data_IF_922757520355
#
_entry.id   IF_922757520355
#
_cell.length_a   1.000
_cell.length_b   1.000
_cell.length_c   1.000
_cell.angle_alpha   90.00
_cell.angle_beta   90.00
_cell.angle_gamma   90.00
#
_symmetry.space_group_name_H-M   'P 1'
#
loop_
_entity.id
_entity.type
_entity.pdbx_description
1 polymer ?
#
# COMPACT_ATOMS: atom_id res chain seq x y z
N UNK A 1 -17.19 -7.85 11.78
CA UNK A 1 -17.47 -6.12 10.35
C UNK A 1 -18.25 -6.51 9.23
N UNK A 2 -19.34 -5.54 8.44
CA UNK A 2 -20.26 -6.35 7.39
C UNK A 2 -19.26 -6.08 6.11
N UNK A 3 -18.64 -6.74 5.31
CA UNK A 3 -17.90 -7.09 4.31
C UNK A 3 -18.87 -6.33 3.09
N UNK A 4 -20.28 -6.77 3.58
CA UNK A 4 -21.26 -5.08 2.61
C UNK A 4 -20.58 -3.98 2.03
N UNK A 5 -19.83 -3.25 3.01
CA UNK A 5 -19.89 -1.93 2.71
C UNK A 5 -18.46 -1.78 2.00
N UNK A 6 -17.53 -2.79 1.17
CA UNK A 6 -16.78 -2.76 0.65
C UNK A 6 -16.27 -1.86 -0.51
N UNK A 7 -15.44 -1.11 -1.17
CA UNK A 7 -15.80 -0.74 -2.71
C UNK A 7 -15.46 -1.80 -3.19
N UNK A 8 -16.53 -1.15 -4.28
CA UNK A 8 -16.59 -2.54 -5.72
C UNK A 8 -15.40 -3.09 -6.08
N UNK A 9 -14.19 -2.39 -6.24
CA UNK A 9 -12.91 -3.04 -6.47
C UNK A 9 -11.97 -3.50 -5.35
N UNK A 10 -12.32 -3.58 -4.25
CA UNK A 10 -11.84 -4.11 -2.84
C UNK A 10 -11.28 -5.32 -3.01
N UNK A 11 -11.64 -6.44 -3.67
CA UNK A 11 -11.41 -7.34 -3.92
C UNK A 11 -10.55 -8.32 -5.30
N UNK A 12 -9.97 -6.74 -6.03
CA UNK A 12 -9.33 -6.99 -7.30
C UNK A 12 -7.76 -6.91 -6.81
N UNK A 13 -7.05 -7.98 -6.19
CA UNK A 13 -5.81 -7.43 -5.48
C UNK A 13 -4.89 -7.24 -6.59
N UNK A 14 -4.66 -7.89 -7.62
CA UNK A 14 -3.96 -7.63 -8.51
C UNK A 14 -3.59 -5.83 -9.42
N UNK A 15 -5.05 -5.56 -9.41
CA UNK A 15 -5.81 -4.47 -10.04
C UNK A 15 -4.97 -2.93 -8.69
N UNK A 16 -5.35 -3.77 -8.04
CA UNK A 16 -4.83 -2.82 -6.30
C UNK A 16 -3.31 -2.68 -6.38
N UNK A 17 -2.60 -3.42 -6.49
CA UNK A 17 -1.20 -3.32 -7.00
C UNK A 17 -0.58 -3.18 -7.78
N UNK A 18 -1.42 -3.17 -9.27
CA UNK A 18 -1.08 -2.26 -10.45
C UNK A 18 -1.71 -0.42 -10.37
N UNK A 19 -2.75 -0.18 -10.03
CA UNK A 19 -2.91 1.00 -8.90
C UNK A 19 -1.92 2.01 -8.17
N UNK A 20 -1.39 0.91 -7.04
CA UNK A 20 -0.10 1.35 -6.20
C UNK A 20 0.82 1.65 -7.37
N UNK A 21 1.27 0.90 -8.12
CA UNK A 21 2.29 1.12 -9.43
C UNK A 21 2.24 2.42 -9.92
N UNK A 22 0.91 2.57 -10.43
CA UNK A 22 0.79 3.33 -11.33
C UNK A 22 0.83 4.74 -10.22
N UNK A 23 0.36 4.86 -8.93
CA UNK A 23 0.51 5.46 -8.23
C UNK A 23 1.85 6.88 -8.14
N UNK A 24 3.12 5.50 -8.26
CA UNK A 24 4.53 5.42 -7.96
C UNK A 24 5.32 6.16 -9.35
N UNK A 25 4.99 5.18 -10.55
CA UNK A 25 5.31 5.81 -11.77
C UNK A 25 4.92 7.44 -12.15
N UNK A 26 3.00 7.51 -11.97
CA UNK A 26 3.16 8.90 -12.17
C UNK A 26 4.01 9.77 -10.84
N UNK A 27 4.27 9.88 -10.11
CA UNK A 27 4.99 10.37 -9.15
C UNK A 27 6.65 11.01 -9.78
N UNK A 28 7.10 9.57 -10.17
CA UNK A 28 7.89 9.74 -10.65
C UNK A 28 8.64 10.38 -12.10
N UNK A 29 7.25 10.09 -12.77
CA UNK A 29 7.50 11.28 -14.17
C UNK A 29 7.42 12.82 -13.79
N UNK A 30 6.09 13.63 -12.47
CA UNK A 30 5.77 14.55 -12.30
C UNK A 30 6.64 15.34 -11.74
N UNK A 31 7.26 14.66 -10.47
CA UNK A 31 7.74 15.37 -9.27
C UNK A 31 8.95 16.66 -9.86
N UNK A 32 9.99 15.96 -10.63
CA UNK A 32 11.22 16.85 -10.95
C UNK A 32 10.65 17.51 -11.76
N UNK A 33 9.02 17.71 -12.60
CA UNK A 33 8.89 19.10 -12.92
C UNK A 33 7.97 19.74 -11.88
N UNK A 34 7.55 19.18 -11.51
CA UNK A 34 7.29 20.14 -9.92
C UNK A 34 7.90 20.88 -8.61
N UNK A 35 9.02 20.17 -9.17
CA UNK A 35 10.35 21.01 -8.56
C UNK A 35 11.08 21.89 -8.71
N UNK A 36 11.15 21.83 -10.13
CA UNK A 36 12.03 23.04 -11.01
C UNK A 36 11.04 23.77 -11.45
N UNK A 37 9.97 23.49 -11.17
CA UNK A 37 8.56 24.85 -11.58
C UNK A 37 8.37 25.72 -9.78
N UNK A 38 9.11 25.54 -8.63
CA UNK A 38 8.78 25.35 -7.68
C UNK A 38 7.70 25.01 -6.79
N UNK A 39 6.48 24.12 -7.46
CA UNK A 39 5.41 23.95 -6.79
C UNK A 39 5.74 22.76 -5.77
N UNK A 40 6.57 22.39 -5.84
CA UNK A 40 6.94 20.99 -4.50
C UNK A 40 8.32 21.36 -4.68
N UNK A 41 8.98 20.91 -2.59
CA UNK A 41 9.90 20.87 -2.83
C UNK A 41 10.75 20.09 -2.84
N UNK A 42 11.98 19.71 -2.88
CA UNK A 42 12.75 18.41 -2.65
C UNK A 42 12.25 17.77 -1.91
N UNK A 43 12.44 17.80 -0.72
CA UNK A 43 11.99 17.37 0.76
C UNK A 43 10.67 16.49 0.70
N UNK A 44 9.61 16.78 0.19
CA UNK A 44 8.15 16.65 0.19
C UNK A 44 8.06 15.34 -0.84
N UNK A 45 8.79 15.76 -2.35
CA UNK A 45 8.94 14.53 -3.11
C UNK A 45 9.51 13.42 -2.71
N UNK A 46 10.62 13.73 -1.73
CA UNK A 46 11.37 12.17 -1.35
C UNK A 46 10.70 11.73 -0.11
N UNK A 47 9.65 12.10 0.53
CA UNK A 47 8.75 11.29 1.44
C UNK A 47 7.52 10.93 0.55
N UNK A 48 7.02 12.12 -0.25
CA UNK A 48 5.97 11.15 -1.03
C UNK A 48 6.30 9.92 -1.72
N UNK A 49 7.62 9.90 -2.13
CA UNK A 49 7.91 8.94 -3.08
C UNK A 49 8.58 7.55 -2.36
N UNK A 50 8.96 8.20 -1.07
CA UNK A 50 9.14 6.80 0.22
C UNK A 50 7.64 6.34 -0.07
N UNK A 51 6.65 7.08 0.43
CA UNK A 51 5.49 6.47 0.89
C UNK A 51 4.56 5.92 -0.50
N UNK A 52 4.56 6.23 -1.98
CA UNK A 52 4.58 5.43 -2.94
C UNK A 52 4.96 4.28 -2.93
N UNK A 53 6.59 3.69 -2.24
CA UNK A 53 7.13 3.05 -2.22
C UNK A 53 6.52 1.69 -1.39
N UNK A 54 6.48 2.34 -0.47
CA UNK A 54 5.89 1.63 0.71
C UNK A 54 4.05 1.02 0.24
N UNK A 55 3.48 2.14 -0.21
CA UNK A 55 2.21 1.10 -0.60
C UNK A 55 2.37 0.30 -1.62
N UNK A 56 3.48 0.14 -2.58
CA UNK A 56 3.74 -0.92 -4.41
C UNK A 56 4.00 -2.02 -3.47
N UNK A 57 4.73 -1.73 -2.06
CA UNK A 57 5.95 -2.90 -1.35
C UNK A 57 4.85 -3.71 -0.78
N UNK A 58 3.83 -3.03 -0.07
CA UNK A 58 2.51 -3.74 0.54
C UNK A 58 1.77 -4.05 -0.23
N UNK A 59 1.68 -3.70 -1.68
CA UNK A 59 0.38 -4.55 -2.49
C UNK A 59 0.67 -5.53 -3.76
N UNK A 60 2.14 -5.51 -3.60
CA UNK A 60 2.78 -6.47 -4.42
C UNK A 60 3.00 -7.72 -3.32
N UNK A 61 3.16 -7.40 -2.12
CA UNK A 61 3.18 -8.95 -1.27
C UNK A 61 1.75 -9.38 -1.04
N UNK A 62 0.55 -8.26 -1.36
CA UNK A 62 -0.70 -8.50 -1.28
C UNK A 62 -1.20 -10.05 -2.48
N UNK A 63 -0.54 -9.20 -3.86
CA UNK A 63 -0.90 -10.18 -5.02
C UNK A 63 0.28 -11.64 -4.79
N UNK A 64 1.25 -11.37 -4.38
CA UNK A 64 2.29 -12.64 -4.17
C UNK A 64 3.05 -12.84 -3.26
N UNK A 65 1.99 -13.35 -1.87
CA UNK A 65 2.63 -13.70 -0.63
C UNK A 65 3.82 -14.96 -0.49
N UNK A 66 4.51 -14.82 -1.73
CA UNK A 66 5.72 -15.52 -1.20
C UNK A 66 7.27 -14.95 -1.30
N UNK A 67 6.82 -13.44 -1.67
CA UNK A 67 8.44 -12.61 -1.47
C UNK A 67 7.92 -12.68 0.13
N UNK A 68 9.10 -12.74 0.81
CA UNK A 68 9.24 -12.38 2.57
C UNK A 68 8.91 -11.21 2.58
N UNK A 69 7.72 -10.57 3.28
CA UNK A 69 7.35 -9.19 3.30
C UNK A 69 7.89 -8.04 3.84
N UNK A 70 9.20 -8.66 4.69
CA UNK A 70 9.68 -7.37 5.64
C UNK A 70 10.68 -8.14 6.36
N UNK A 71 11.76 -8.17 5.59
CA UNK A 71 13.17 -8.03 6.47
C UNK A 71 12.91 -7.08 8.22
N UNK A 72 12.59 -8.48 8.96
CA UNK A 72 12.77 -7.79 10.17
C UNK A 72 13.64 -7.63 11.11
N UNK A 73 15.03 -8.24 10.28
CA UNK A 73 16.18 -7.84 11.38
C UNK A 73 16.79 -6.43 10.82
N UNK A 74 16.51 -6.23 9.97
CA UNK A 74 16.35 -4.37 9.05
C UNK A 74 15.46 -3.52 9.02
N UNK A 75 14.34 -3.64 10.20
CA UNK A 75 12.99 -3.08 10.40
C UNK A 75 12.89 -2.02 11.40
N UNK A 76 13.13 -1.10 11.37
CA UNK A 76 13.30 -0.07 12.16
C UNK A 76 11.65 -0.13 13.39
N UNK A 77 11.99 0.01 14.30
CA UNK A 77 10.77 -0.39 15.35
C UNK A 77 9.84 0.96 15.27
N UNK A 78 10.67 1.98 14.89
CA UNK A 78 10.02 2.99 15.24
C UNK A 78 9.20 3.84 13.97
N UNK A 79 9.03 2.42 13.07
CA UNK A 79 8.36 2.42 11.84
C UNK A 79 7.01 1.21 11.36
N UNK A 80 6.48 1.53 10.20
CA UNK A 80 5.15 0.50 9.56
C UNK A 80 6.31 -0.49 9.41
N UNK A 81 5.29 -1.59 9.24
CA UNK A 81 6.17 -2.69 8.42
C UNK A 81 6.71 -2.86 7.41
N UNK A 82 6.14 -1.84 6.78
CA UNK A 82 6.36 -1.42 5.25
C UNK A 82 7.31 -0.19 5.31
N UNK A 83 7.95 0.47 6.39
CA UNK A 83 8.37 1.70 6.50
C UNK A 83 7.70 3.23 6.87
N UNK A 84 6.98 3.68 6.13
CA UNK A 84 5.99 5.58 6.82
C UNK A 84 5.04 4.04 8.07
N UNK A 85 4.60 5.17 8.75
CA UNK A 85 3.02 4.76 9.75
C UNK A 85 2.27 4.79 8.60
N UNK A 86 1.25 4.14 9.33
CA UNK A 86 0.05 3.60 8.53
C UNK A 86 -1.12 5.12 8.58
N UNK A 87 -1.31 5.98 9.17
CA UNK A 87 -1.34 7.42 9.30
C UNK A 87 -1.26 8.48 8.28
N UNK A 88 0.05 8.35 7.96
CA UNK A 88 0.93 8.45 6.66
C UNK A 88 0.59 8.34 5.29
N UNK A 89 0.75 6.79 5.64
CA UNK A 89 0.15 5.97 4.17
C UNK A 89 -1.48 6.56 3.59
N UNK A 90 -2.38 6.17 4.76
CA UNK A 90 -3.64 7.06 4.64
C UNK A 90 -3.95 7.90 4.27
N UNK A 91 -3.38 9.00 4.42
CA UNK A 91 -3.21 10.43 4.49
C UNK A 91 -3.22 10.28 2.43
N UNK A 92 -1.71 9.92 2.55
CA UNK A 92 -1.42 9.98 0.77
C UNK A 92 -2.40 9.21 0.30
N UNK A 93 -2.63 7.78 0.47
CA UNK A 93 -3.56 7.18 -0.37
C UNK A 93 -4.95 8.18 -0.49
N UNK A 94 -5.84 8.50 0.21
CA UNK A 94 -6.90 9.38 0.49
C UNK A 94 -6.78 10.59 -0.62
N UNK A 95 -5.62 11.47 -0.42
CA UNK A 95 -5.28 12.45 -1.13
C UNK A 95 -5.36 12.07 -2.28
N UNK A 96 -4.15 11.09 -2.73
CA UNK A 96 -4.14 10.48 -4.01
C UNK A 96 -5.86 10.30 -4.45
N UNK A 97 -6.65 9.07 -4.15
CA UNK A 97 -7.63 8.97 -4.00
C UNK A 97 -8.70 10.27 -4.60
N UNK A 98 -8.99 11.40 -3.71
CA UNK A 98 -10.04 12.20 -3.92
C UNK A 98 -9.20 13.09 -5.43
N UNK A 99 -8.23 13.40 -5.49
CA UNK A 99 -7.72 13.84 -6.65
C UNK A 99 -8.01 13.31 -8.26
N UNK A 100 -7.84 11.53 -7.93
CA UNK A 100 -8.29 10.96 -9.37
C UNK A 100 -9.69 10.99 -9.43
N UNK A 101 -10.80 11.24 -7.87
CA UNK A 101 -12.23 11.11 -8.61
C UNK A 101 -12.63 12.47 -9.38
N UNK A 102 -11.84 13.56 -9.01
CA UNK A 102 -11.98 15.03 -9.58
C UNK A 102 -11.54 14.89 -10.99
N UNK A 103 -10.39 14.16 -11.30
CA UNK A 103 -10.34 13.83 -12.54
C UNK A 103 -11.25 13.05 -13.29
N UNK A 104 -11.46 11.64 -13.11
CA UNK A 104 -12.76 11.39 -13.39
C UNK A 104 -13.66 12.08 -13.59
N UNK A 105 -14.38 12.68 -12.56
CA UNK A 105 -15.50 13.47 -12.75
C UNK A 105 -15.23 14.71 -13.87
N UNK A 106 -14.04 15.13 -14.33
CA UNK A 106 -14.23 15.86 -15.54
C UNK A 106 -14.36 15.24 -17.12
N UNK A 107 -13.78 14.34 -16.84
CA UNK A 107 -14.07 13.36 -18.16
C UNK A 107 -14.86 12.25 -18.12
N UNK A 108 -16.07 12.37 -17.97
CA UNK A 108 -17.28 11.28 -17.19
C UNK A 108 -17.59 10.21 -18.12
N UNK A 109 -17.06 9.80 -19.58
CA UNK A 109 -16.89 8.99 -20.31
C UNK A 109 -15.69 8.14 -20.59
N UNK A 110 -15.01 9.04 -19.55
CA UNK A 110 -13.40 8.11 -19.71
C UNK A 110 -13.83 6.44 -18.45
N UNK A 111 -13.62 5.89 -18.97
CA UNK A 111 -13.86 4.60 -18.22
C UNK A 111 -12.63 4.07 -17.56
N UNK A 112 -11.19 4.49 -17.91
CA UNK A 112 -10.22 4.37 -17.55
C UNK A 112 -9.51 5.21 -16.06
N UNK A 113 -10.21 6.21 -16.42
CA UNK A 113 -10.26 7.43 -15.45
C UNK A 113 -11.58 7.00 -13.77
N UNK A 114 -12.57 6.86 -14.52
CA UNK A 114 -13.28 6.13 -13.60
C UNK A 114 -12.69 5.15 -12.92
N UNK A 115 -12.45 3.78 -13.46
CA UNK A 115 -11.96 2.54 -12.90
C UNK A 115 -10.46 3.01 -11.91
N UNK A 116 -9.86 3.92 -12.28
CA UNK A 116 -8.55 4.02 -11.74
C UNK A 116 -8.94 4.53 -9.89
N UNK A 117 -10.09 5.38 -10.39
CA UNK A 117 -10.59 6.34 -8.78
C UNK A 117 -10.92 5.44 -8.47
N UNK A 118 -12.33 4.44 -8.55
CA UNK A 118 -12.43 3.29 -7.91
C UNK A 118 -11.58 2.49 -7.24
N UNK A 119 -9.92 2.02 -7.49
CA UNK A 119 -9.25 1.47 -7.22
C UNK A 119 -8.26 2.29 -6.23
N UNK A 120 -8.46 3.83 -6.32
CA UNK A 120 -7.72 4.26 -5.08
C UNK A 120 -8.58 4.28 -4.25
N UNK A 121 -9.95 4.17 -4.14
CA UNK A 121 -10.67 4.21 -3.06
C UNK A 121 -10.67 3.55 -2.69
N UNK A 122 -10.53 2.23 -3.35
CA UNK A 122 -10.50 0.71 -2.68
C UNK A 122 -9.32 0.55 -1.74
N UNK A 123 -8.28 0.96 -2.19
CA UNK A 123 -6.81 1.19 -1.69
C UNK A 123 -7.09 1.82 -0.36
N UNK A 124 -7.29 3.12 -0.37
CA UNK A 124 -7.53 3.87 1.03
C UNK A 124 -8.49 3.62 2.09
N UNK A 125 -9.74 2.49 1.47
CA UNK A 125 -10.84 1.73 2.54
C UNK A 125 -9.45 0.76 3.04
N UNK A 126 -9.09 -0.11 2.19
CA UNK A 126 -7.84 -1.39 2.99
C UNK A 126 -7.11 -0.18 3.97
N UNK A 127 -6.95 1.01 3.53
CA UNK A 127 -5.41 0.99 4.37
C UNK A 127 -6.20 1.60 5.75
N UNK A 128 -7.48 2.39 5.43
CA UNK A 128 -8.12 2.63 6.62
C UNK A 128 -8.70 1.73 7.39
N UNK A 129 -9.11 0.60 7.16
CA UNK A 129 -9.73 -0.87 7.76
C UNK A 129 -8.58 -2.15 8.15
N UNK A 130 -7.67 -1.69 8.00
CA UNK A 130 -6.40 -2.97 8.00
C UNK A 130 -5.20 -2.74 8.28
N UNK A 131 -5.20 -1.00 8.30
CA UNK A 131 -4.03 -0.35 8.06
C UNK A 131 -3.23 -1.16 6.61
N UNK A 132 -3.78 -1.30 5.56
CA UNK A 132 -4.05 -1.89 4.38
C UNK A 132 -3.22 -3.37 4.22
N UNK A 133 -2.29 -4.16 4.03
CA UNK A 133 -2.15 -5.74 4.48
C UNK A 133 -1.15 -6.01 5.55
N UNK A 134 -0.87 -4.86 6.53
CA UNK A 134 0.23 -4.94 7.48
C UNK A 134 0.28 -5.41 8.22
N UNK A 135 -1.53 -5.87 8.31
CA UNK A 135 -2.30 -6.48 9.65
C UNK A 135 -1.76 -7.65 9.29
N UNK A 136 -2.17 -8.56 8.15
CA UNK A 136 -2.11 -9.63 7.67
C UNK A 136 -0.85 -10.65 7.91
N UNK A 137 0.13 -8.72 7.05
CA UNK A 137 1.46 -9.38 7.07
C UNK A 137 1.68 -9.73 8.69
N UNK A 138 1.87 -9.10 9.72
CA UNK A 138 2.05 -9.39 11.41
C UNK A 138 1.57 -10.55 11.33
N UNK A 139 0.16 -10.53 11.17
CA UNK A 139 -0.48 -12.10 11.68
C UNK A 139 0.39 -13.33 11.09
N UNK A 140 0.81 -13.18 9.51
CA UNK A 140 1.33 -14.19 9.01
C UNK A 140 2.71 -14.37 9.82
N UNK A 141 3.50 -13.54 9.67
CA UNK A 141 4.98 -13.71 10.07
C UNK A 141 4.82 -14.10 11.15
N UNK A 142 4.24 -13.81 12.93
CA UNK A 142 4.32 -14.01 13.85
C UNK A 142 3.88 -15.82 13.96
N UNK A 143 2.76 -16.20 12.98
CA UNK A 143 2.88 -17.36 13.13
C UNK A 143 3.54 -18.24 12.44
N UNK A 144 4.66 -17.55 11.14
CA UNK A 144 5.67 -18.35 10.79
C UNK A 144 7.07 -18.14 11.74
N UNK A 145 6.97 -17.56 12.64
CA UNK A 145 8.33 -17.58 13.50
C UNK A 145 7.74 -18.34 14.97
N UNK A 146 6.72 -18.65 15.16
CA UNK A 146 6.44 -19.40 16.19
C UNK A 146 5.85 -20.78 15.69
N UNK A 147 5.93 -21.31 14.50
CA UNK A 147 6.28 -22.52 14.01
C UNK A 147 7.55 -22.95 13.97
N UNK A 148 8.44 -21.87 13.73
CA UNK A 148 9.91 -22.21 13.08
C UNK A 148 10.91 -21.81 15.15
N UNK A 149 10.04 -21.70 16.01
CA UNK A 149 10.66 -21.55 17.16
C UNK A 149 10.09 -23.06 17.99
N UNK A 150 8.96 -23.53 17.67
CA UNK A 150 8.51 -25.57 17.78
C UNK A 150 9.61 -26.15 16.85
N UNK A 151 10.12 -26.56 16.59
CA UNK A 151 11.14 -27.64 15.46
C UNK A 151 11.73 -28.33 16.22
N UNK A 152 11.94 -27.99 17.66
CA UNK A 152 12.92 -29.13 18.69
C UNK A 152 11.75 -29.83 19.56
N UNK A 153 10.60 -29.48 19.89
CA UNK A 153 9.76 -29.98 21.36
C UNK A 153 9.57 -31.76 20.71
N UNK A 154 9.69 -32.00 19.36
CA UNK A 154 9.33 -33.09 19.03
C UNK A 154 10.02 -34.30 18.72
N UNK A 155 11.67 -33.98 18.85
CA UNK A 155 12.38 -34.78 18.68
C UNK A 155 13.31 -35.14 20.13
N UNK A 156 12.82 -34.73 21.57
CA UNK A 156 13.23 -35.24 22.78
C UNK A 156 12.36 -36.51 22.96
N UNK A 157 11.29 -36.81 21.92
CA UNK A 157 10.37 -37.82 23.05
C UNK A 157 10.09 -38.92 22.06
N UNK A 158 11.11 -39.35 21.22
CA UNK A 158 11.35 -41.16 20.91
C UNK A 158 12.23 -41.66 21.26
#
# INVERSE_FOLDING_TARGET
MNRADAPRLAHEIDALADAARYLLRQREAQYPRLIEAGKLKQADAVEKLERARALVAQWNWAADRTAGPIDWEAHDPNRGAFGPWNYELLDEITTAAARQRIAADRVPNDAGAARLADLYAALAWWQAECAGVARIVMETDVRRRGALRQPDRLREAA
#
